data_IF_732781301431
#
_entry.id   IF_732781301431
#
_cell.length_a   1.000
_cell.length_b   1.000
_cell.length_c   1.000
_cell.angle_alpha   90.00
_cell.angle_beta   90.00
_cell.angle_gamma   90.00
#
_symmetry.space_group_name_H-M   'P 1'
#
loop_
_entity.id
_entity.type
_entity.pdbx_description
1 polymer ?
#
# COMPACT_ATOMS: atom_id res chain seq x y z
N UNK A 1 -12.12 -31.40 -8.76
CA UNK A 1 -11.92 -30.79 -8.50
C UNK A 1 -11.40 -30.51 -8.50
N UNK A 2 -11.42 -30.37 -8.43
CA UNK A 2 -11.34 -30.05 -8.93
C UNK A 2 -10.64 -29.59 -8.50
N UNK A 3 -10.53 -29.18 -8.25
CA UNK A 3 -10.07 -28.49 -8.46
C UNK A 3 -9.51 -27.18 -8.84
N UNK A 4 -8.97 -27.15 -8.71
CA UNK A 4 -8.13 -26.39 -8.70
C UNK A 4 -7.90 -26.05 -10.38
N UNK A 5 -8.06 -27.23 -11.55
CA UNK A 5 -7.72 -26.40 -12.74
C UNK A 5 -8.87 -26.44 -13.29
N UNK A 6 -10.02 -26.60 -12.83
CA UNK A 6 -11.28 -26.18 -13.35
C UNK A 6 -11.06 -24.64 -13.23
N UNK A 7 -10.76 -24.43 -12.57
CA UNK A 7 -10.90 -22.75 -12.30
C UNK A 7 -11.20 -22.32 -14.37
N UNK A 8 -9.99 -22.88 -14.92
CA UNK A 8 -9.63 -22.59 -16.35
C UNK A 8 -10.88 -22.65 -17.15
N UNK A 9 -11.49 -23.66 -16.76
CA UNK A 9 -12.86 -23.70 -17.48
C UNK A 9 -13.80 -22.58 -17.28
N UNK A 10 -14.35 -22.47 -15.75
CA UNK A 10 -15.29 -22.14 -15.28
C UNK A 10 -15.12 -20.30 -16.22
N UNK A 11 -14.11 -19.80 -16.07
CA UNK A 11 -13.63 -18.78 -16.55
C UNK A 11 -13.59 -18.62 -17.85
N UNK A 12 -13.31 -19.52 -18.64
CA UNK A 12 -13.76 -19.40 -20.14
C UNK A 12 -15.09 -19.35 -20.57
N UNK A 13 -15.91 -19.81 -20.02
CA UNK A 13 -17.31 -20.16 -19.64
C UNK A 13 -18.41 -19.09 -19.61
N UNK A 14 -17.60 -18.25 -18.41
CA UNK A 14 -18.35 -16.82 -18.06
C UNK A 14 -17.55 -16.07 -18.37
N UNK A 15 -16.45 -15.77 -19.24
CA UNK A 15 -15.30 -14.94 -19.72
C UNK A 15 -14.51 -14.67 -18.34
N UNK A 16 -13.67 -13.59 -18.74
CA UNK A 16 -12.09 -13.24 -17.76
C UNK A 16 -12.92 -12.63 -16.49
N UNK A 17 -12.08 -12.53 -15.63
CA UNK A 17 -12.16 -11.75 -14.54
C UNK A 17 -10.25 -11.25 -14.39
N UNK A 18 -10.23 -10.29 -14.54
CA UNK A 18 -8.96 -9.38 -14.94
C UNK A 18 -8.47 -8.25 -13.67
N UNK A 19 -7.70 -8.40 -13.15
CA UNK A 19 -7.36 -7.57 -12.07
C UNK A 19 -5.96 -6.34 -12.41
N UNK A 20 -6.17 -5.15 -12.78
CA UNK A 20 -5.35 -4.31 -13.48
C UNK A 20 -4.31 -4.00 -12.00
N UNK A 21 -2.93 -3.79 -12.61
CA UNK A 21 -2.16 -2.66 -11.93
C UNK A 21 -2.58 -2.02 -10.87
N UNK A 22 -3.46 -1.13 -11.72
CA UNK A 22 -3.63 -0.27 -10.87
C UNK A 22 -4.44 -0.05 -9.78
N UNK A 23 -5.30 -1.70 -9.75
CA UNK A 23 -6.39 -2.22 -8.52
C UNK A 23 -5.87 -2.85 -7.43
N UNK A 24 -4.08 -3.27 -8.21
CA UNK A 24 -3.26 -3.86 -6.95
C UNK A 24 -2.57 -2.94 -6.00
N UNK A 25 -2.42 -1.73 -6.79
CA UNK A 25 -1.85 -0.81 -6.34
C UNK A 25 -2.67 0.06 -5.49
N UNK A 26 -3.98 0.17 -5.77
CA UNK A 26 -4.93 0.55 -4.54
C UNK A 26 -4.80 -0.06 -3.02
N UNK A 27 -4.73 -1.10 -3.34
CA UNK A 27 -4.98 -2.27 -2.89
C UNK A 27 -4.01 -2.39 -1.30
N UNK A 28 -2.70 -2.64 -2.06
CA UNK A 28 -1.27 -1.95 -1.15
C UNK A 28 -1.57 -0.79 -0.74
N UNK A 29 -2.17 0.08 -1.56
CA UNK A 29 -2.19 1.66 -0.69
C UNK A 29 -2.83 1.50 0.43
N UNK A 30 -3.67 1.37 0.54
CA UNK A 30 -5.26 1.52 1.46
C UNK A 30 -4.45 0.27 2.76
N UNK A 31 -3.79 -0.41 2.27
CA UNK A 31 -3.35 -1.53 3.24
C UNK A 31 -2.02 -1.34 4.02
N UNK A 32 -1.58 -0.46 3.27
CA UNK A 32 -0.37 0.27 3.93
C UNK A 32 -0.47 1.27 4.66
N UNK A 33 -1.54 2.29 4.78
CA UNK A 33 -2.03 3.43 5.82
C UNK A 33 -2.93 2.87 6.72
N UNK A 34 -3.29 1.24 6.56
CA UNK A 34 -4.02 1.16 7.59
C UNK A 34 -2.98 0.61 9.03
N UNK A 35 -1.71 0.75 8.55
CA UNK A 35 -1.24 0.05 9.55
C UNK A 35 -0.44 1.51 10.39
N UNK A 36 -0.68 1.25 11.78
CA UNK A 36 -0.35 2.23 12.89
C UNK A 36 1.12 2.99 12.26
N UNK A 37 1.49 4.30 12.49
CA UNK A 37 2.67 4.69 12.12
C UNK A 37 2.85 5.12 10.91
N UNK A 38 1.82 4.75 9.68
CA UNK A 38 2.09 5.28 8.40
C UNK A 38 1.31 6.25 8.33
N UNK A 39 1.81 7.39 7.75
CA UNK A 39 1.09 8.87 7.61
C UNK A 39 0.71 9.38 6.24
N UNK A 40 1.06 8.18 5.74
CA UNK A 40 0.93 8.66 4.12
C UNK A 40 1.69 7.97 3.61
N UNK A 41 1.22 7.48 2.10
CA UNK A 41 1.96 7.54 0.93
C UNK A 41 2.85 8.57 0.11
N UNK A 42 4.06 7.98 0.04
CA UNK A 42 4.53 8.81 -0.94
C UNK A 42 4.33 9.30 -1.74
N UNK A 43 4.41 11.04 -2.34
CA UNK A 43 3.78 11.32 -3.53
C UNK A 43 2.59 11.66 -3.42
N UNK A 44 1.59 11.66 -1.98
CA UNK A 44 0.53 12.04 -2.26
C UNK A 44 0.54 13.08 -1.67
N UNK A 45 -0.86 13.81 -2.02
CA UNK A 45 -1.19 15.25 -1.92
C UNK A 45 -1.71 15.31 -0.57
N UNK A 46 -1.55 15.92 0.67
CA UNK A 46 -1.93 16.41 1.40
C UNK A 46 -3.37 17.04 1.72
N UNK A 47 -4.42 17.55 2.40
CA UNK A 47 -5.47 18.27 2.87
C UNK A 47 -6.31 17.61 2.49
N UNK A 48 -7.69 18.41 2.06
CA UNK A 48 -8.94 17.93 1.71
C UNK A 48 -8.86 17.91 -0.17
N UNK A 49 -8.26 18.04 -0.37
CA UNK A 49 -8.12 17.69 -1.90
C UNK A 49 -7.65 16.39 -1.46
N UNK A 50 -7.29 15.42 -0.85
CA UNK A 50 -6.18 13.98 -1.00
C UNK A 50 -7.78 13.01 -0.70
N UNK A 51 -8.61 13.51 0.13
CA UNK A 51 -9.77 13.11 0.15
C UNK A 51 -10.51 12.83 -1.25
N UNK A 52 -10.79 13.61 -2.08
CA UNK A 52 -11.19 13.39 -3.28
C UNK A 52 -10.68 12.35 -4.14
N UNK A 53 -8.83 12.76 -4.05
CA UNK A 53 -9.19 11.87 -4.51
C UNK A 53 -7.87 10.64 -4.17
N UNK A 54 -8.25 10.08 -3.26
CA UNK A 54 -7.65 9.37 -2.33
C UNK A 54 -6.84 8.45 -2.46
N UNK A 55 -8.11 7.23 -3.39
CA UNK A 55 -7.44 6.16 -3.97
C UNK A 55 -6.39 6.40 -5.03
N UNK A 56 -6.78 7.83 -5.90
CA UNK A 56 -5.18 7.99 -6.84
C UNK A 56 -3.96 8.07 -6.11
N UNK A 57 -4.03 8.75 -5.32
CA UNK A 57 -2.66 9.46 -4.05
C UNK A 57 -2.44 8.12 -3.55
N UNK A 58 -3.73 6.99 -2.75
CA UNK A 58 -2.67 6.02 -2.25
C UNK A 58 -1.98 5.21 -3.34
N UNK A 59 -2.55 4.88 -4.76
CA UNK A 59 -1.57 4.01 -6.01
C UNK A 59 -0.53 5.21 -6.18
N UNK A 60 -0.28 6.02 -6.02
CA UNK A 60 1.00 6.80 -6.43
C UNK A 60 1.89 6.39 -6.04
N UNK A 61 1.60 6.25 -4.59
CA UNK A 61 2.77 5.86 -3.91
C UNK A 61 3.04 3.95 -4.00
N UNK A 62 3.05 3.54 -4.94
CA UNK A 62 3.13 1.52 -4.97
C UNK A 62 3.41 1.56 -6.75
N UNK A 63 4.32 0.87 -6.56
CA UNK A 63 4.55 0.16 -7.86
C UNK A 63 4.39 -1.17 -7.98
N UNK A 64 3.80 -1.80 -8.57
CA UNK A 64 3.13 -2.91 -8.84
C UNK A 64 4.15 -3.79 -10.55
N UNK A 65 4.08 -4.91 -10.03
CA UNK A 65 4.26 -5.79 -11.67
C UNK A 65 4.53 -6.72 -11.19
N UNK A 66 3.43 -7.19 -12.32
CA UNK A 66 2.44 -8.52 -12.56
C UNK A 66 2.76 -9.06 -13.57
N UNK A 67 3.55 -10.44 -13.36
CA UNK A 67 3.26 -11.19 -14.31
C UNK A 67 2.95 -12.86 -14.00
N UNK A 68 2.01 -12.31 -15.54
CA UNK A 68 1.43 -14.52 -15.04
C UNK A 68 0.22 -14.21 -13.61
N UNK A 69 0.54 -14.94 -12.89
CA UNK A 69 -0.20 -14.30 -11.28
C UNK A 69 0.44 -13.96 -10.47
N UNK A 70 1.58 -13.86 -10.55
CA UNK A 70 3.06 -13.42 -9.25
C UNK A 70 2.57 -11.88 -9.28
N UNK A 71 2.74 -11.14 -8.66
CA UNK A 71 2.81 -9.46 -8.44
C UNK A 71 4.08 -9.94 -7.38
N UNK A 72 4.54 -7.98 -8.05
CA UNK A 72 5.77 -7.84 -6.63
C UNK A 72 4.90 -6.46 -6.86
N UNK A 73 5.73 -6.09 -5.64
CA UNK A 73 5.19 -4.40 -4.96
C UNK A 73 6.08 -3.86 -4.37
N UNK A 74 6.12 -2.36 -4.85
CA UNK A 74 6.93 -1.78 -4.18
C UNK A 74 6.09 -0.40 -3.34
N UNK A 75 5.96 -0.29 -2.25
CA UNK A 75 5.45 0.79 -1.89
C UNK A 75 6.69 1.82 -0.74
N UNK A 76 5.89 3.12 -1.28
CA UNK A 76 6.45 4.45 -0.39
C UNK A 76 5.89 5.07 0.53
N UNK A 77 6.47 4.85 2.21
CA UNK A 77 5.63 5.84 2.41
C UNK A 77 6.62 6.90 3.54
N UNK A 78 5.62 7.57 3.76
CA UNK A 78 6.08 8.48 5.16
C UNK A 78 5.66 7.86 6.23
N UNK A 79 6.06 8.03 7.31
CA UNK A 79 5.84 7.38 8.74
C UNK A 79 5.68 8.70 9.90
N UNK A 80 5.62 8.06 11.07
CA UNK A 80 5.51 9.23 12.32
C UNK A 80 6.53 9.31 12.78
N UNK A 81 7.51 10.21 13.23
CA UNK A 81 8.66 10.18 14.05
C UNK A 81 8.53 9.94 15.19
N UNK A 82 9.18 8.83 16.06
CA UNK A 82 9.37 8.50 16.99
C UNK A 82 8.70 7.00 17.49
N UNK A 83 8.19 6.21 16.14
CA UNK A 83 7.89 5.11 16.15
C UNK A 83 9.49 4.21 15.48
N UNK A 84 8.61 3.15 15.89
CA UNK A 84 9.95 1.94 15.36
C UNK A 84 10.08 1.78 13.73
N UNK A 85 10.64 2.30 13.20
CA UNK A 85 10.05 2.36 11.77
C UNK A 85 10.68 0.92 11.30
N UNK A 86 11.70 -0.14 11.76
CA UNK A 86 11.59 -1.35 10.93
C UNK A 86 10.45 -2.25 11.42
N UNK A 87 9.69 -2.20 12.46
CA UNK A 87 8.59 -2.38 12.57
C UNK A 87 7.36 -2.21 11.94
N UNK A 88 7.36 -1.19 11.65
CA UNK A 88 6.02 -0.73 11.31
C UNK A 88 6.48 -1.23 9.40
N UNK A 89 7.80 -1.22 8.84
CA UNK A 89 8.08 -1.75 7.60
C UNK A 89 7.67 -3.27 7.44
N UNK A 90 7.72 -4.16 8.72
CA UNK A 90 7.43 -5.42 8.40
C UNK A 90 5.49 -5.41 8.06
N UNK A 91 5.25 -4.83 9.31
CA UNK A 91 3.52 -4.79 9.76
C UNK A 91 2.90 -4.41 8.05
N UNK A 92 3.53 -3.66 7.66
CA UNK A 92 3.64 -2.85 6.10
C UNK A 92 3.60 -3.93 5.47
N UNK A 93 4.38 -4.85 4.79
CA UNK A 93 4.94 -5.63 4.38
C UNK A 93 3.47 -7.41 4.18
N UNK A 94 3.37 -7.59 5.84
CA UNK A 94 2.19 -8.15 5.92
C UNK A 94 1.24 -7.97 5.13
N UNK A 95 0.31 -6.56 5.72
CA UNK A 95 -0.81 -6.36 5.44
C UNK A 95 -0.51 -6.17 4.25
N UNK A 96 -0.09 -5.96 3.15
CA UNK A 96 -0.16 -5.65 2.19
C UNK A 96 0.08 -7.24 1.33
N UNK A 97 0.81 -7.78 1.52
CA UNK A 97 0.56 -9.19 1.16
C UNK A 97 -0.46 -9.99 1.25
N UNK A 98 -0.94 -9.49 2.55
CA UNK A 98 -2.20 -10.55 2.55
C UNK A 98 -3.29 -9.91 2.06
N UNK A 99 -3.25 -8.94 2.17
CA UNK A 99 -4.91 -7.94 1.02
C UNK A 99 -4.76 -8.18 0.05
N UNK A 100 -3.75 -8.08 -0.85
CA UNK A 100 -3.73 -8.34 -1.64
C UNK A 100 -4.18 -9.70 -2.42
N UNK A 101 -3.68 -10.54 -1.66
CA UNK A 101 -3.72 -12.05 -1.58
C UNK A 101 -5.18 -12.24 -1.23
N UNK A 102 -5.30 -12.16 -0.63
CA UNK A 102 -7.07 -12.41 -0.21
C UNK A 102 -8.20 -11.35 -1.32
N UNK A 103 -7.65 -10.19 -1.75
CA UNK A 103 -8.62 -10.12 -2.65
C UNK A 103 -8.35 -10.35 -4.23
N UNK A 104 -7.22 -10.61 -4.57
CA UNK A 104 -7.27 -10.89 -5.62
C UNK A 104 -6.76 -11.97 -6.40
N UNK A 105 -6.26 -12.77 -5.00
CA UNK A 105 -6.40 -14.40 -5.52
C UNK A 105 -4.57 -14.54 -6.39
N UNK A 106 -3.85 -13.31 -6.29
CA UNK A 106 -2.70 -13.08 -6.87
C UNK A 106 -1.94 -13.63 -6.13
N UNK A 107 -0.49 -13.98 -6.83
CA UNK A 107 0.51 -14.38 -5.65
C UNK A 107 1.89 -12.98 -5.44
N UNK A 108 1.65 -12.87 -4.40
CA UNK A 108 2.40 -11.65 -4.01
C UNK A 108 4.01 -11.97 -3.57
N UNK A 109 4.85 -12.25 -4.69
CA UNK A 109 6.12 -12.62 -4.57
C UNK A 109 7.23 -12.11 -3.36
N UNK A 110 6.77 -10.66 -3.45
CA UNK A 110 7.58 -9.61 -2.66
C UNK A 110 7.22 -8.48 -2.58
N UNK A 111 7.38 -7.93 -1.37
CA UNK A 111 6.49 -6.48 -1.22
C UNK A 111 7.76 -5.59 -0.56
N UNK A 112 8.51 -4.72 -0.71
CA UNK A 112 9.31 -3.54 -0.37
C UNK A 112 8.79 -2.64 -0.04
N UNK A 113 9.33 -2.43 1.05
CA UNK A 113 8.50 -1.02 1.93
C UNK A 113 9.36 -0.33 1.52
N UNK A 114 9.33 1.10 1.08
CA UNK A 114 10.46 1.94 1.39
C UNK A 114 9.73 3.50 2.04
N UNK A 115 10.58 3.58 2.39
CA UNK A 115 10.22 4.34 3.93
C UNK A 115 10.84 5.61 3.63
N UNK A 116 10.78 6.68 2.95
CA UNK A 116 11.27 7.97 2.37
C UNK A 116 10.62 9.33 3.31
N UNK A 117 10.19 9.22 3.81
CA UNK A 117 10.05 10.46 4.62
C UNK A 117 9.60 10.28 5.84
N UNK A 118 9.72 11.32 7.41
CA UNK A 118 9.35 10.92 8.71
C UNK A 118 8.15 12.45 8.98
N UNK A 119 7.07 12.16 9.06
CA UNK A 119 6.25 13.30 9.72
C UNK A 119 6.65 13.50 10.88
N UNK A 120 7.72 14.69 11.29
CA UNK A 120 7.57 15.46 12.36
C UNK A 120 6.08 16.07 12.89
N UNK A 121 5.90 15.61 14.07
CA UNK A 121 4.36 16.42 14.83
C UNK A 121 4.51 18.11 14.68
N UNK A 122 3.33 18.73 14.19
CA UNK A 122 3.93 20.21 14.04
C UNK A 122 3.49 20.47 15.49
N UNK A 123 2.99 20.20 16.89
CA UNK A 123 3.62 20.57 17.93
C UNK A 123 4.22 20.58 18.30
N UNK A 124 5.33 19.53 18.09
CA UNK A 124 6.55 19.38 19.15
C UNK A 124 7.58 20.94 18.22
N UNK A 125 7.20 20.64 17.25
CA UNK A 125 8.08 21.97 16.65
C UNK A 125 7.61 23.29 17.06
N UNK A 126 6.22 23.65 17.28
CA UNK A 126 5.57 24.76 17.52
C UNK A 126 6.00 24.96 18.72
N UNK A 127 6.18 24.43 19.70
CA UNK A 127 6.67 24.29 20.86
C UNK A 127 8.20 24.51 21.19
N UNK A 128 8.85 23.91 20.20
CA UNK A 128 10.51 24.33 19.95
C UNK A 128 10.57 25.39 20.02
N UNK A 129 9.69 26.44 18.48
CA UNK A 129 10.06 27.03 18.47
C UNK A 129 9.64 28.21 19.25
N UNK A 130 8.35 28.30 20.08
CA UNK A 130 8.32 29.14 20.58
C UNK A 130 9.43 29.46 21.83
N UNK A 131 9.70 28.63 21.62
CA UNK A 131 10.55 28.76 22.88
C UNK A 131 11.98 29.00 22.40
N UNK A 132 11.88 29.05 21.51
CA UNK A 132 12.46 29.77 20.99
C UNK A 132 13.11 30.17 20.55
N UNK A 133 12.62 30.02 20.82
CA UNK A 133 12.69 31.07 20.80
C UNK A 133 12.94 31.85 20.51
#
# INVERSE_FOLDING_TARGET
MSEGFINDNDNKEYGNVKISDDVVAIIAGVASTEIPGVTSMSGGITGGFSEMLGMKNLSKGVKVELKDSDVAIDVFITVEYGKNISEIGRNVQQNVKNSVETMTELNVVEVNVNIQGVNIPKETKVNDESKVK
#
